data_IF_439900000869
#
_entry.id   IF_439900000869
#
_cell.length_a   1.000
_cell.length_b   1.000
_cell.length_c   1.000
_cell.angle_alpha   90.00
_cell.angle_beta   90.00
_cell.angle_gamma   90.00
#
_symmetry.space_group_name_H-M   'P 1'
#
loop_
_entity.id
_entity.type
_entity.pdbx_description
1 polymer ?
#
# COMPACT_ATOMS: atom_id res chain seq x y z
N UNK A 1 22.50 2.27 -13.60
CA UNK A 1 22.75 0.78 -14.63
C UNK A 1 21.24 1.39 -15.41
N UNK A 2 21.55 1.69 -16.80
CA UNK A 2 19.92 1.19 -17.42
C UNK A 2 19.85 -0.20 -17.88
N UNK A 3 18.27 -0.74 -17.55
CA UNK A 3 18.03 -1.77 -17.96
C UNK A 3 17.49 -1.55 -19.55
N UNK A 4 17.61 -2.61 -20.45
CA UNK A 4 16.92 -2.16 -22.08
C UNK A 4 15.72 -3.40 -22.26
N UNK A 5 14.30 -3.21 -21.95
CA UNK A 5 13.07 -3.89 -22.24
C UNK A 5 12.42 -3.66 -23.79
N UNK A 6 12.59 -4.87 -24.76
CA UNK A 6 11.96 -5.13 -25.63
C UNK A 6 10.79 -5.51 -26.00
N UNK A 7 9.71 -5.52 -26.34
CA UNK A 7 8.59 -6.18 -27.33
C UNK A 7 7.94 -6.03 -25.85
N UNK A 8 7.57 -7.77 -25.63
CA UNK A 8 6.57 -8.13 -24.72
C UNK A 8 7.24 -8.11 -23.50
N UNK A 9 8.54 -7.99 -23.44
CA UNK A 9 9.06 -7.89 -21.92
C UNK A 9 8.94 -6.33 -21.67
N UNK A 10 8.87 -5.58 -22.52
CA UNK A 10 9.02 -3.93 -22.25
C UNK A 10 7.57 -3.74 -21.18
N UNK A 11 6.69 -4.54 -22.02
CA UNK A 11 5.01 -4.26 -22.05
C UNK A 11 5.15 -4.90 -20.48
N UNK A 12 5.60 -6.25 -19.98
CA UNK A 12 5.27 -6.59 -19.01
C UNK A 12 6.14 -5.69 -17.72
N UNK A 13 7.59 -5.30 -17.89
CA UNK A 13 7.63 -4.33 -17.02
C UNK A 13 7.01 -3.41 -16.89
N UNK A 14 5.92 -2.48 -17.49
CA UNK A 14 5.25 -1.36 -17.77
C UNK A 14 4.72 -1.71 -16.95
N UNK A 15 3.72 -2.66 -16.91
CA UNK A 15 2.26 -3.19 -15.97
C UNK A 15 3.19 -4.06 -14.35
N UNK A 16 4.17 -4.61 -14.31
CA UNK A 16 5.08 -4.44 -13.13
C UNK A 16 4.96 -3.38 -12.44
N UNK A 17 6.05 -2.63 -12.90
CA UNK A 17 5.84 -1.37 -12.25
C UNK A 17 5.28 -0.42 -11.89
N UNK A 18 3.80 -0.16 -12.71
CA UNK A 18 2.56 0.57 -12.42
C UNK A 18 1.84 -0.05 -11.12
N UNK A 19 1.96 -1.67 -11.53
CA UNK A 19 1.44 -2.47 -10.02
C UNK A 19 2.29 -2.36 -8.97
N UNK A 20 3.35 -1.88 -9.00
CA UNK A 20 3.87 -1.84 -7.45
C UNK A 20 4.65 -3.03 -7.80
N UNK A 21 5.09 -3.91 -8.62
CA UNK A 21 6.10 -4.94 -8.29
C UNK A 21 7.26 -4.96 -8.00
N UNK A 22 8.00 -4.22 -8.50
CA UNK A 22 9.29 -3.50 -9.31
C UNK A 22 9.57 -2.92 -8.21
N UNK A 23 8.43 -2.40 -7.00
CA UNK A 23 9.29 -1.53 -6.07
C UNK A 23 9.70 -2.34 -4.44
N UNK A 24 10.91 -1.39 -4.04
CA UNK A 24 11.34 -1.99 -2.39
C UNK A 24 10.18 -2.23 -1.63
N UNK A 25 9.29 -1.14 -1.88
CA UNK A 25 8.32 -1.16 -0.69
C UNK A 25 6.22 -1.50 -1.70
N UNK A 26 6.20 -2.53 -1.54
CA UNK A 26 5.11 -3.23 -2.70
C UNK A 26 3.44 -2.02 -2.31
N UNK A 27 3.22 -1.69 -3.42
CA UNK A 27 1.81 -1.11 -3.13
C UNK A 27 2.15 0.39 -2.90
N UNK A 28 3.30 0.80 -3.47
CA UNK A 28 3.45 2.46 -3.08
C UNK A 28 2.50 3.03 -4.35
N UNK A 29 1.79 4.50 -3.56
CA UNK A 29 1.12 5.20 -4.44
C UNK A 29 1.92 6.13 -5.19
N UNK A 30 3.55 6.09 -4.69
CA UNK A 30 4.00 7.51 -5.72
C UNK A 30 4.49 7.01 -6.99
N UNK A 31 4.98 6.12 -7.14
CA UNK A 31 5.42 5.64 -8.68
C UNK A 31 4.17 5.41 -9.76
N UNK A 32 2.85 4.76 -9.19
CA UNK A 32 1.66 5.15 -10.13
C UNK A 32 1.91 6.77 -10.15
N UNK A 33 1.71 7.49 -9.47
CA UNK A 33 1.64 8.52 -9.81
C UNK A 33 2.81 9.37 -10.79
N UNK A 34 3.64 9.06 -10.64
CA UNK A 34 5.18 9.30 -11.64
C UNK A 34 4.48 9.05 -12.93
N UNK A 35 4.30 7.82 -12.89
CA UNK A 35 4.28 6.93 -14.23
C UNK A 35 3.16 7.50 -14.88
N UNK A 36 1.81 7.98 -14.60
CA UNK A 36 0.83 8.66 -15.02
C UNK A 36 1.15 10.04 -15.19
N UNK A 37 1.80 11.02 -14.55
CA UNK A 37 2.61 12.42 -15.09
C UNK A 37 3.01 12.01 -16.03
N UNK A 38 4.09 11.24 -15.77
CA UNK A 38 5.10 11.31 -17.23
C UNK A 38 3.97 10.86 -18.53
N UNK A 39 3.00 9.91 -18.40
CA UNK A 39 2.22 9.45 -19.79
C UNK A 39 1.26 10.93 -20.50
N UNK A 40 1.06 11.34 -19.37
CA UNK A 40 -0.33 12.90 -19.31
C UNK A 40 0.85 13.93 -20.39
N UNK A 41 2.31 13.98 -20.20
CA UNK A 41 3.60 14.90 -20.32
C UNK A 41 3.47 14.37 -21.94
N UNK A 42 3.47 13.27 -21.89
CA UNK A 42 4.02 12.56 -23.36
C UNK A 42 2.94 12.98 -23.68
N UNK A 43 1.62 12.89 -23.70
CA UNK A 43 0.48 13.27 -24.63
C UNK A 43 0.54 14.77 -24.98
N UNK A 44 0.43 14.89 -24.10
CA UNK A 44 0.99 16.98 -24.44
C UNK A 44 1.73 17.27 -25.67
N UNK A 45 2.84 16.12 -25.56
CA UNK A 45 3.94 16.83 -26.55
C UNK A 45 3.66 15.58 -28.29
N UNK A 46 2.62 15.05 -27.90
CA UNK A 46 2.40 14.38 -29.05
C UNK A 46 3.38 12.99 -29.21
N UNK A 47 4.05 12.50 -28.04
CA UNK A 47 5.01 11.24 -27.90
C UNK A 47 4.06 10.09 -27.90
N UNK A 48 3.21 10.18 -27.35
CA UNK A 48 2.14 8.77 -27.19
C UNK A 48 1.40 8.44 -28.60
N UNK A 49 1.44 7.78 -29.29
CA UNK A 49 0.65 6.88 -30.70
C UNK A 49 -0.31 6.03 -29.55
N UNK A 50 -1.38 5.60 -30.57
CA UNK A 50 -2.30 4.62 -30.60
C UNK A 50 -1.62 3.47 -29.27
N UNK A 51 -0.35 2.78 -29.91
CA UNK A 51 0.18 1.82 -29.38
C UNK A 51 0.42 2.10 -28.01
N UNK A 52 1.09 3.16 -27.61
CA UNK A 52 1.45 3.51 -26.10
C UNK A 52 0.12 3.78 -25.47
N UNK A 53 -0.47 4.77 -26.27
CA UNK A 53 -2.00 5.29 -25.43
C UNK A 53 -2.71 3.85 -24.83
N UNK A 54 -2.86 3.13 -25.68
CA UNK A 54 -3.52 1.85 -24.98
C UNK A 54 -2.79 1.10 -24.13
N UNK A 55 -1.08 1.01 -24.33
CA UNK A 55 -0.69 0.21 -22.69
C UNK A 55 -0.71 0.90 -21.46
N UNK A 56 -0.72 2.52 -21.87
CA UNK A 56 -0.33 3.30 -20.29
C UNK A 56 -1.48 3.29 -20.08
N UNK A 57 -3.19 3.08 -20.44
CA UNK A 57 -3.96 3.35 -20.39
C UNK A 57 -4.60 2.36 -19.53
N UNK A 58 -4.39 1.06 -20.24
CA UNK A 58 -4.65 -0.33 -19.58
C UNK A 58 -3.42 -0.49 -18.18
N UNK A 59 -2.92 -0.36 -18.31
CA UNK A 59 -1.06 -0.18 -17.09
C UNK A 59 -2.01 -0.11 -15.75
N UNK A 60 -1.98 1.22 -16.13
CA UNK A 60 -2.89 2.27 -14.62
C UNK A 60 -3.82 1.93 -14.54
N UNK A 61 -5.22 1.62 -15.42
CA UNK A 61 -6.24 0.96 -14.99
C UNK A 61 -6.44 -0.75 -14.43
N UNK A 62 -5.28 -1.38 -14.57
CA UNK A 62 -4.85 -2.36 -13.74
C UNK A 62 -4.51 -2.23 -12.22
N UNK A 63 -3.75 -1.49 -12.43
CA UNK A 63 -2.67 -0.31 -11.03
C UNK A 63 -4.04 -0.14 -10.07
N UNK A 64 -5.39 0.86 -10.42
CA UNK A 64 -6.44 1.15 -9.85
C UNK A 64 -7.03 -0.09 -9.31
N UNK A 65 -7.10 -0.87 -10.32
CA UNK A 65 -8.31 -2.38 -10.02
C UNK A 65 -7.28 -2.92 -8.86
N UNK A 66 -6.08 -3.07 -8.80
CA UNK A 66 -5.22 -4.33 -8.07
C UNK A 66 -5.33 -3.24 -6.58
N UNK A 67 -5.20 -2.19 -6.65
CA UNK A 67 -5.35 -1.27 -5.43
C UNK A 67 -6.75 -1.43 -4.91
N UNK A 68 -7.84 -1.41 -5.49
CA UNK A 68 -9.17 -1.21 -4.64
C UNK A 68 -9.26 -2.56 -4.11
N UNK A 69 -9.22 -3.58 -5.34
CA UNK A 69 -9.78 -5.13 -4.85
C UNK A 69 -8.74 -5.84 -4.04
N UNK A 70 -7.58 -5.26 -3.93
CA UNK A 70 -6.78 -6.23 -2.93
C UNK A 70 -6.58 -5.37 -1.87
N UNK A 71 -5.84 -5.42 -0.49
CA UNK A 71 -5.34 -4.95 0.63
C UNK A 71 -3.70 -4.72 0.55
N UNK A 72 -3.40 -4.66 -1.10
CA UNK A 72 -2.60 -5.13 -0.55
C UNK A 72 -1.29 -3.34 -0.30
N UNK A 73 -1.86 -2.31 -0.55
CA UNK A 73 -1.15 -1.17 -0.21
C UNK A 73 -1.69 -0.73 1.06
N UNK A 74 -3.05 -1.19 1.38
CA UNK A 74 -3.83 -1.03 3.09
C UNK A 74 -2.80 -1.36 4.12
N UNK A 75 -2.25 -2.72 4.11
CA UNK A 75 -1.44 -3.57 4.90
C UNK A 75 -0.35 -3.10 5.54
N UNK A 76 0.04 -2.34 6.71
CA UNK A 76 0.66 -1.75 7.21
C UNK A 76 1.65 -2.88 7.62
N UNK A 77 3.19 -2.66 7.43
CA UNK A 77 4.34 -3.16 8.15
C UNK A 77 5.42 -3.17 8.79
N UNK A 78 5.38 -1.91 8.64
CA UNK A 78 5.93 -0.52 9.85
C UNK A 78 5.29 -0.40 11.67
N UNK A 79 6.09 -0.79 12.04
CA UNK A 79 5.85 -0.78 14.01
C UNK A 79 5.15 0.40 14.00
N UNK A 80 5.76 1.60 13.24
CA UNK A 80 5.99 2.96 13.41
C UNK A 80 4.07 3.36 12.88
N UNK A 81 3.97 2.48 11.89
CA UNK A 81 2.40 2.29 11.19
C UNK A 81 1.66 2.00 12.06
N UNK A 82 1.53 0.78 12.60
CA UNK A 82 0.90 -0.18 13.47
C UNK A 82 0.47 0.63 14.87
N UNK A 83 1.56 1.17 15.47
CA UNK A 83 1.35 2.21 16.56
C UNK A 83 0.34 3.38 16.40
N UNK A 84 0.58 4.18 15.08
CA UNK A 84 -0.36 5.66 14.65
C UNK A 84 -1.70 4.86 14.23
N UNK A 85 -1.95 3.21 13.95
CA UNK A 85 -3.13 3.41 13.15
C UNK A 85 -4.04 2.62 15.03
N UNK A 86 -3.29 1.80 15.53
CA UNK A 86 -3.38 1.59 17.31
C UNK A 86 -4.13 2.95 17.78
N UNK A 87 -3.75 4.54 17.23
CA UNK A 87 -4.20 5.35 18.11
C UNK A 87 -5.10 5.94 17.03
N UNK A 88 -5.19 5.92 15.88
CA UNK A 88 -6.74 6.40 15.24
C UNK A 88 -8.41 5.19 15.50
N UNK A 89 -7.33 4.45 15.86
CA UNK A 89 -8.60 2.96 16.19
C UNK A 89 -9.18 3.40 18.18
N UNK A 90 -8.27 3.95 18.67
CA UNK A 90 -8.33 4.28 20.21
C UNK A 90 -9.37 5.47 19.98
N UNK A 91 -8.85 6.66 18.97
CA UNK A 91 -9.73 8.21 19.09
C UNK A 91 -10.81 7.47 18.25
N UNK A 92 -11.13 6.53 17.29
CA UNK A 92 -12.77 6.29 16.36
C UNK A 92 -13.47 5.74 17.82
N UNK A 93 -13.09 4.60 18.48
CA UNK A 93 -13.38 4.05 19.52
C UNK A 93 -14.66 5.06 20.73
N UNK A 94 -13.26 5.93 20.85
CA UNK A 94 -13.60 6.79 22.57
C UNK A 94 -14.11 8.03 21.70
N UNK A 95 -14.29 8.69 20.38
CA UNK A 95 -14.33 9.85 20.36
C UNK A 95 -13.41 10.73 20.61
N UNK A 96 -13.67 11.85 19.84
CA UNK A 96 -13.26 13.80 20.13
C UNK A 96 -11.55 13.61 20.30
N UNK A 97 -11.01 14.88 20.64
CA UNK A 97 -9.57 15.09 20.21
C UNK A 97 -9.03 14.26 21.04
N UNK A 98 -7.91 13.35 20.98
CA UNK A 98 -7.16 12.92 21.68
C UNK A 98 -5.78 13.18 22.17
N UNK A 99 -5.42 13.38 23.15
CA UNK A 99 -4.05 14.11 23.36
C UNK A 99 -2.66 12.96 24.10
N UNK A 100 -2.18 12.61 23.07
CA UNK A 100 -1.06 11.44 22.70
C UNK A 100 0.50 12.21 23.58
N UNK A 101 1.31 11.62 24.36
CA UNK A 101 2.65 11.93 25.03
C UNK A 101 3.52 10.74 23.66
N UNK A 102 4.81 11.54 23.22
CA UNK A 102 5.52 10.86 22.91
C UNK A 102 6.51 10.95 23.78
N UNK A 103 7.05 9.59 24.25
CA UNK A 103 8.50 9.95 24.88
C UNK A 103 9.89 8.98 23.86
N UNK A 104 11.00 9.67 24.11
CA UNK A 104 11.39 9.86 22.63
C UNK A 104 11.22 10.62 21.20
N UNK A 105 10.51 11.08 21.15
CA UNK A 105 10.45 11.72 20.25
C UNK A 105 11.17 12.11 18.82
N UNK A 106 12.69 12.92 19.79
CA UNK A 106 13.34 12.84 19.11
C UNK A 106 14.18 11.59 18.36
N UNK A 107 14.22 10.39 18.90
CA UNK A 107 14.76 9.27 18.03
C UNK A 107 13.97 8.86 16.91
N UNK A 108 14.90 8.07 16.28
CA UNK A 108 14.18 7.74 14.76
C UNK A 108 12.60 7.08 14.63
N UNK A 109 12.68 5.98 15.60
CA UNK A 109 11.54 5.48 15.78
C UNK A 109 10.34 6.62 16.58
N UNK A 110 10.40 7.60 17.42
CA UNK A 110 9.22 8.62 17.76
C UNK A 110 9.33 9.58 16.77
N UNK A 111 10.15 9.95 16.07
CA UNK A 111 9.94 10.89 15.07
C UNK A 111 8.93 10.62 13.71
N UNK A 112 9.03 8.96 13.62
CA UNK A 112 8.29 8.46 12.28
C UNK A 112 6.98 8.03 13.20
N UNK A 113 6.75 7.89 14.10
CA UNK A 113 5.31 7.94 14.89
C UNK A 113 4.75 8.82 15.09
N UNK A 114 5.39 10.26 15.13
CA UNK A 114 4.56 11.46 15.46
C UNK A 114 4.12 12.02 13.79
N UNK A 115 4.92 11.68 12.88
CA UNK A 115 4.84 12.52 11.69
C UNK A 115 3.65 11.35 11.36
N UNK A 116 3.32 10.26 10.89
CA UNK A 116 2.37 9.51 11.32
C UNK A 116 0.95 9.87 12.11
N UNK A 117 1.11 9.70 13.24
CA UNK A 117 0.12 10.22 14.14
C UNK A 117 -0.53 11.75 13.22
N UNK A 118 0.28 12.49 13.38
CA UNK A 118 0.06 13.69 12.85
C UNK A 118 -0.38 13.77 11.53
N UNK A 119 -0.24 12.90 11.00
CA UNK A 119 -0.81 12.84 9.00
C UNK A 119 -2.81 12.96 9.31
N UNK A 120 -3.09 12.81 10.27
CA UNK A 120 -4.74 12.98 10.51
C UNK A 120 -4.98 13.96 11.64
N UNK A 121 -6.02 14.84 11.30
CA UNK A 121 -6.66 15.71 12.52
C UNK A 121 -7.28 15.03 13.68
N UNK A 122 -7.46 15.68 14.66
CA UNK A 122 -8.45 15.39 15.94
C UNK A 122 -6.94 14.44 16.80
N UNK A 123 -5.86 14.97 16.27
CA UNK A 123 -4.66 14.26 17.60
C UNK A 123 -3.76 15.61 17.94
N UNK A 124 -3.44 15.69 19.34
CA UNK A 124 -2.61 16.32 19.94
C UNK A 124 -1.56 15.64 20.12
N UNK A 125 0.02 15.77 20.06
CA UNK A 125 1.02 15.61 20.62
C UNK A 125 1.85 16.45 21.73
N UNK A 126 2.46 15.37 22.89
CA UNK A 126 3.26 16.04 23.77
C UNK A 126 4.42 15.27 23.89
N UNK A 127 5.32 15.66 22.55
CA UNK A 127 6.96 15.14 23.06
C UNK A 127 7.67 15.31 24.22
N UNK A 128 8.45 14.21 24.54
CA UNK A 128 9.34 14.65 25.56
C UNK A 128 10.80 14.81 25.06
N UNK A 129 11.36 15.95 25.47
CA UNK A 129 13.02 16.24 25.51
C UNK A 129 13.95 15.76 26.41
N UNK A 130 15.18 15.76 26.72
CA UNK A 130 15.81 15.45 27.60
C UNK A 130 16.77 16.87 27.58
N UNK A 131 17.68 17.00 26.15
CA UNK A 131 18.61 18.43 26.01
C UNK A 131 18.57 18.84 25.24
N UNK A 132 17.84 18.34 23.81
CA UNK A 132 17.99 18.94 22.70
C UNK A 132 16.64 18.89 22.18
N UNK A 133 15.57 20.02 21.81
CA UNK A 133 14.63 19.75 21.35
C UNK A 133 14.50 19.14 19.88
N UNK A 134 13.56 18.45 19.29
CA UNK A 134 13.47 17.71 18.24
C UNK A 134 13.55 18.84 16.99
N UNK A 135 14.25 18.82 16.09
CA UNK A 135 13.98 20.15 15.18
C UNK A 135 13.26 19.75 14.11
N UNK A 136 12.41 18.78 13.48
CA UNK A 136 11.06 18.43 13.55
C UNK A 136 10.03 19.10 13.95
N UNK A 137 10.08 19.41 15.70
CA UNK A 137 9.04 19.69 16.15
C UNK A 137 8.83 21.52 16.15
N UNK A 138 9.65 22.20 15.38
CA UNK A 138 10.35 23.00 15.41
C UNK A 138 9.72 23.69 13.80
N UNK A 139 9.73 22.68 13.32
CA UNK A 139 9.68 22.93 11.47
C UNK A 139 7.70 22.61 11.37
N UNK A 140 7.29 21.88 12.10
CA UNK A 140 5.66 22.02 12.38
C UNK A 140 5.15 22.99 13.43
N UNK A 141 4.84 24.27 11.96
CA UNK A 141 4.45 25.15 12.60
C UNK A 141 2.84 24.91 12.88
N UNK A 142 2.30 24.55 13.75
CA UNK A 142 1.02 23.53 14.37
C UNK A 142 0.80 23.45 15.65
N UNK A 143 -0.23 24.04 16.14
CA UNK A 143 -0.78 24.06 17.47
C UNK A 143 -1.00 22.82 18.06
N UNK A 144 -0.63 21.62 17.12
CA UNK A 144 -1.28 20.22 17.74
C UNK A 144 0.27 20.09 18.28
N UNK A 145 1.12 20.20 18.68
CA UNK A 145 2.61 19.73 18.91
C UNK A 145 3.13 20.59 20.22
N UNK A 146 3.26 20.11 21.39
CA UNK A 146 3.49 20.16 22.53
C UNK A 146 5.26 20.04 22.72
N UNK A 147 6.01 20.80 23.56
CA UNK A 147 6.97 19.72 23.78
C UNK A 147 7.25 20.50 25.53
N UNK A 148 7.85 19.10 26.10
CA UNK A 148 7.72 19.44 28.01
C UNK A 148 9.08 18.56 28.13
N UNK A 149 9.37 19.29 28.96
CA UNK A 149 10.71 18.39 29.68
C UNK A 149 10.65 16.77 30.24
N UNK A 150 11.74 15.60 29.72
CA UNK A 150 11.14 14.74 30.39
C UNK A 150 11.28 13.93 31.80
N UNK A 151 12.02 15.19 32.61
CA UNK A 151 11.13 15.19 34.04
C UNK A 151 9.85 15.57 34.34
N UNK A 152 9.22 16.24 33.79
CA UNK A 152 8.33 16.54 33.82
C UNK A 152 7.25 15.64 33.05
N UNK A 153 7.42 14.67 32.60
CA UNK A 153 6.51 13.64 32.27
C UNK A 153 4.91 13.22 32.84
N UNK A 154 5.33 12.70 34.32
CA UNK A 154 4.64 12.07 34.88
C UNK A 154 3.13 13.68 35.05
N UNK A 155 3.88 14.70 35.36
CA UNK A 155 2.99 15.80 35.67
C UNK A 155 2.07 15.85 34.37
N UNK A 156 2.18 15.53 33.09
CA UNK A 156 1.44 15.65 32.05
C UNK A 156 0.77 14.09 31.84
N UNK A 157 1.35 12.98 32.38
CA UNK A 157 0.25 11.99 31.74
C UNK A 157 -0.85 12.00 32.58
N UNK A 158 -1.33 12.40 33.36
CA UNK A 158 -2.90 12.68 33.77
C UNK A 158 -3.91 13.20 32.69
N UNK A 159 -3.22 13.81 32.13
CA UNK A 159 -4.39 14.89 30.78
C UNK A 159 -3.61 13.96 29.62
N UNK A 160 -3.36 12.87 29.43
CA UNK A 160 -2.81 11.99 28.32
C UNK A 160 -4.10 10.95 27.77
N UNK A 161 -4.53 10.55 26.96
CA UNK A 161 -4.98 9.43 26.53
C UNK A 161 -4.18 8.50 25.96
N UNK A 162 -3.12 8.60 25.67
CA UNK A 162 -2.19 7.53 25.11
C UNK A 162 -0.63 8.23 25.14
N UNK A 163 -0.43 6.76 25.58
CA UNK A 163 0.81 7.29 26.07
C UNK A 163 1.74 6.36 24.99
N UNK A 164 3.22 6.69 24.71
CA UNK A 164 4.12 5.99 23.49
C UNK A 164 5.61 6.20 23.56
N UNK A 165 6.17 5.31 24.54
CA UNK A 165 7.45 5.05 24.59
C UNK A 165 7.89 4.73 23.38
N UNK A 166 9.34 5.18 23.15
CA UNK A 166 10.18 4.46 21.64
C UNK A 166 11.78 5.19 22.25
N UNK A 167 12.19 5.23 23.14
CA UNK A 167 13.81 5.52 23.66
C UNK A 167 14.66 3.89 23.61
N UNK A 168 15.58 4.19 23.80
CA UNK A 168 17.09 3.29 24.08
C UNK A 168 17.63 3.31 25.13
N UNK A 169 17.24 3.78 26.03
CA UNK A 169 17.55 3.66 27.20
C UNK A 169 17.24 2.03 28.56
N UNK A 170 18.39 2.08 29.54
CA UNK A 170 18.56 0.54 29.71
C UNK A 170 17.51 0.01 31.20
N UNK A 171 16.27 1.27 31.47
CA UNK A 171 15.96 1.02 32.52
C UNK A 171 14.34 1.72 31.92
N UNK A 172 13.54 1.12 32.94
CA UNK A 172 11.99 1.44 32.68
C UNK A 172 12.08 3.34 32.87
N UNK A 173 11.21 4.22 31.84
CA UNK A 173 11.10 5.13 31.67
C UNK A 173 9.53 5.48 32.09
N UNK A 174 8.20 4.56 32.29
CA UNK A 174 7.51 4.71 32.83
C UNK A 174 7.44 3.27 34.30
N UNK A 175 7.26 4.05 35.24
CA UNK A 175 6.79 2.52 36.17
C UNK A 175 5.86 2.83 36.49
N UNK A 176 4.82 1.53 37.11
CA UNK A 176 3.94 1.39 37.55
C UNK A 176 3.49 2.20 38.81
N UNK A 177 4.59 2.32 39.44
CA UNK A 177 4.21 2.89 41.05
C UNK A 177 4.04 4.92 41.11
N UNK A 178 5.39 5.42 39.91
CA UNK A 178 4.94 7.17 39.50
C UNK A 178 3.96 7.10 38.98
N UNK A 179 3.53 6.20 37.90
CA UNK A 179 2.03 6.44 36.74
C UNK A 179 1.04 6.34 37.82
N UNK A 180 0.93 5.71 38.88
CA UNK A 180 -0.22 4.79 39.72
C UNK A 180 -0.32 6.59 40.26
N UNK A 181 0.28 6.74 41.30
CA UNK A 181 0.94 8.18 41.86
C UNK A 181 0.55 9.86 40.69
N UNK A 182 0.86 9.47 39.72
CA UNK A 182 0.74 10.95 38.40
C UNK A 182 -1.31 10.88 38.25
N UNK A 183 -1.52 8.88 38.09
CA UNK A 183 -3.01 9.08 37.61
C UNK A 183 -3.95 9.09 38.59
N UNK A 184 -3.78 9.03 39.73
CA UNK A 184 -4.13 8.61 41.46
C UNK A 184 -5.80 7.71 40.81
N UNK A 185 -6.43 8.04 41.12
CA UNK A 185 -7.92 6.74 41.38
C UNK A 185 -8.76 7.34 40.04
N UNK A 186 -8.48 8.15 39.14
CA UNK A 186 -9.19 7.56 37.95
C UNK A 186 -9.69 7.04 37.08
N UNK A 187 -10.01 5.98 37.44
CA UNK A 187 -10.47 4.53 36.11
C UNK A 187 -10.57 5.05 34.68
N UNK A 188 -10.07 6.15 34.50
CA UNK A 188 -10.37 6.65 32.77
C UNK A 188 -9.27 5.53 31.94
N UNK A 189 -9.76 5.30 30.79
CA UNK A 189 -9.51 4.33 29.57
C UNK A 189 -8.59 5.03 29.28
N UNK A 190 -7.07 4.30 29.23
CA UNK A 190 -6.09 5.07 28.52
C UNK A 190 -4.95 4.07 27.65
N UNK A 191 -4.25 3.79 26.64
CA UNK A 191 -3.73 3.22 26.09
C UNK A 191 -2.21 3.77 26.09
N UNK A 192 -0.99 2.59 26.22
CA UNK A 192 0.18 2.47 26.92
C UNK A 192 0.48 1.75 25.86
N UNK A 193 1.68 2.72 24.61
CA UNK A 193 2.60 1.42 23.72
C UNK A 193 4.18 1.96 23.75
N UNK A 194 4.71 0.51 24.08
CA UNK A 194 6.02 0.54 24.50
C UNK A 194 6.54 -0.04 22.99
N UNK A 195 7.45 0.51 22.51
CA UNK A 195 8.31 -0.04 21.12
C UNK A 195 9.89 0.21 21.49
N UNK A 196 10.19 0.35 22.21
CA UNK A 196 11.19 -0.34 22.98
C UNK A 196 12.49 -1.00 23.10
N UNK A 197 13.15 -1.13 23.13
CA UNK A 197 13.92 -2.44 23.11
C UNK A 197 15.35 -2.13 23.53
N UNK A 198 15.76 -2.26 25.20
CA UNK A 198 14.57 -3.55 25.84
C UNK A 198 13.43 -2.27 26.13
N UNK A 199 12.42 -3.09 26.62
CA UNK A 199 11.25 -2.51 27.50
C UNK A 199 11.55 -1.02 28.33
N UNK A 200 10.90 -0.13 28.18
CA UNK A 200 10.65 1.21 28.74
C UNK A 200 9.41 1.24 29.66
N UNK A 201 8.61 0.91 29.71
CA UNK A 201 7.58 0.48 30.36
C UNK A 201 7.46 -0.42 31.68
N UNK A 202 7.02 -0.41 32.65
CA UNK A 202 6.89 -1.45 33.67
C UNK A 202 5.55 -2.37 33.31
N UNK A 203 5.54 -3.25 32.85
CA UNK A 203 5.21 -4.46 33.00
C UNK A 203 3.45 -4.02 34.03
N UNK A 204 4.23 -4.18 35.32
CA UNK A 204 2.73 -4.10 36.27
C UNK A 204 2.20 -2.41 35.57
N UNK A 205 2.11 -2.40 34.66
CA UNK A 205 1.58 -0.99 34.43
C UNK A 205 -0.27 -2.03 34.67
N UNK A 206 -0.37 -2.47 33.96
CA UNK A 206 -0.94 -3.32 33.00
C UNK A 206 -2.32 -4.08 34.38
N UNK A 207 -1.83 -3.73 35.59
CA UNK A 207 -2.32 -4.05 36.69
C UNK A 207 -3.47 -2.47 37.02
N UNK A 208 -2.91 -1.59 36.54
CA UNK A 208 -3.56 -0.20 36.90
C UNK A 208 -5.39 -0.58 36.32
N UNK A 209 -6.13 0.09 36.76
CA UNK A 209 -7.91 -0.07 36.43
C UNK A 209 -7.39 0.75 35.42
N UNK A 210 -8.44 0.61 33.48
CA UNK A 210 -8.69 1.52 32.64
C UNK A 210 -7.22 2.04 31.78
N UNK A 211 -6.38 0.96 32.17
CA UNK A 211 -5.08 1.06 31.35
C UNK A 211 -4.51 0.30 30.33
N UNK A 212 -4.32 -0.14 29.49
CA UNK A 212 -4.41 -1.24 28.85
C UNK A 212 -2.98 -0.88 27.49
N UNK A 213 -1.77 -1.84 27.97
CA UNK A 213 -0.42 -1.60 27.35
C UNK A 213 -0.07 -2.75 26.44
N UNK A 214 0.06 -1.91 25.54
CA UNK A 214 1.02 -2.92 24.13
C UNK A 214 2.22 -2.82 24.45
N UNK A 215 3.03 -4.10 24.20
CA UNK A 215 4.82 -3.74 24.18
C UNK A 215 5.44 -3.98 22.57
N UNK A 216 6.57 -3.93 22.09
CA UNK A 216 7.13 -4.48 20.68
C UNK A 216 6.57 -5.78 20.54
N UNK A 217 6.24 -6.56 21.57
CA UNK A 217 5.83 -8.19 21.02
C UNK A 217 4.59 -8.06 20.21
N UNK A 218 3.91 -7.53 20.61
CA UNK A 218 2.58 -7.56 20.25
C UNK A 218 1.95 -6.51 18.55
N UNK A 219 3.42 -5.94 18.43
CA UNK A 219 3.44 -5.24 17.07
C UNK A 219 3.89 -6.15 16.34
N UNK A 220 5.23 -6.68 16.88
CA UNK A 220 5.49 -7.55 15.87
C UNK A 220 5.05 -8.78 15.21
N UNK A 221 3.74 -9.05 16.12
CA UNK A 221 2.82 -10.24 15.90
C UNK A 221 1.81 -9.84 14.93
N UNK A 222 1.52 -8.34 15.11
CA UNK A 222 0.58 -7.97 13.66
C UNK A 222 1.27 -7.70 12.52
N UNK A 223 2.44 -7.10 12.72
CA UNK A 223 3.46 -7.24 11.74
C UNK A 223 3.76 -8.68 10.91
N UNK A 224 3.81 -9.96 11.88
CA UNK A 224 4.03 -11.02 11.08
C UNK A 224 2.70 -11.25 10.43
N UNK A 225 1.52 -11.43 11.05
CA UNK A 225 0.23 -11.30 10.84
C UNK A 225 -0.06 -10.46 9.10
N UNK A 226 0.51 -9.53 9.20
CA UNK A 226 0.33 -9.18 8.08
C UNK A 226 0.44 -8.89 7.00
N UNK A 227 2.32 -9.84 6.94
CA UNK A 227 3.03 -9.94 6.11
C UNK A 227 2.44 -10.98 5.78
N UNK A 228 1.43 -12.35 6.07
CA UNK A 228 0.97 -13.25 5.86
C UNK A 228 -0.10 -12.65 4.63
N UNK A 229 -1.00 -11.87 5.45
CA UNK A 229 -1.95 -11.45 4.23
C UNK A 229 -1.77 -10.40 2.87
N UNK A 230 -0.18 -9.85 3.13
CA UNK A 230 0.40 -9.40 1.80
C UNK A 230 0.75 -10.51 1.02
N UNK A 231 1.07 -11.29 1.54
CA UNK A 231 2.22 -12.51 0.41
C UNK A 231 0.59 -12.95 -0.24
N UNK A 232 -0.68 -13.19 0.49
CA UNK A 232 -1.90 -13.91 -0.23
C UNK A 232 -2.48 -13.01 -1.33
N UNK A 233 -2.32 -11.22 -0.70
CA UNK A 233 -2.80 -10.52 -1.77
C UNK A 233 -2.05 -10.01 -2.93
N UNK A 234 -0.37 -9.97 -2.90
CA UNK A 234 0.11 -9.95 -3.93
C UNK A 234 0.24 -11.62 -4.71
N UNK A 235 -0.06 -12.72 -4.35
CA UNK A 235 -0.40 -13.52 -5.16
C UNK A 235 -1.54 -13.22 -6.28
N UNK A 236 -2.77 -12.84 -5.73
CA UNK A 236 -3.71 -12.67 -5.83
C UNK A 236 -3.83 -11.07 -6.82
N UNK A 237 -3.18 -10.22 -6.41
CA UNK A 237 -2.57 -8.97 -7.51
C UNK A 237 -1.68 -9.58 -9.02
N UNK A 238 -1.09 -10.51 -8.64
CA UNK A 238 0.04 -10.52 -9.89
C UNK A 238 -0.88 -11.46 -10.88
N UNK A 239 -2.08 -12.27 -10.22
CA UNK A 239 -3.24 -13.02 -11.26
C UNK A 239 -3.64 -11.85 -11.77
N UNK A 240 -4.29 -11.13 -11.32
CA UNK A 240 -5.07 -9.85 -11.87
C UNK A 240 -4.54 -8.93 -12.44
N UNK A 241 -2.99 -8.75 -12.32
CA UNK A 241 -2.01 -8.34 -13.26
C UNK A 241 -1.79 -8.79 -14.61
N UNK A 242 -1.61 -10.29 -14.77
CA UNK A 242 -1.14 -11.11 -15.80
C UNK A 242 -2.55 -10.58 -16.79
N UNK A 243 -3.75 -11.13 -16.01
CA UNK A 243 -5.05 -11.26 -16.99
C UNK A 243 -5.14 -9.75 -17.58
N UNK A 244 -4.88 -8.75 -16.82
CA UNK A 244 -5.04 -7.39 -17.67
C UNK A 244 -3.88 -7.17 -18.69
N UNK A 245 -2.44 -7.70 -18.74
CA UNK A 245 -1.26 -7.34 -19.16
C UNK A 245 -1.72 -8.24 -20.74
N UNK A 246 -2.72 -9.48 -20.32
CA UNK A 246 -3.11 -10.26 -21.50
C UNK A 246 -3.93 -9.66 -22.32
N UNK A 247 -5.07 -9.00 -21.98
CA UNK A 247 -5.83 -8.38 -22.51
C UNK A 247 -5.55 -7.05 -23.37
N UNK A 248 -4.03 -6.24 -22.96
CA UNK A 248 -3.62 -5.44 -23.29
C UNK A 248 -2.74 -5.67 -24.59
N UNK A 249 -2.15 -6.92 -24.27
CA UNK A 249 -1.48 -7.20 -25.63
C UNK A 249 -2.50 -7.82 -26.74
N UNK A 250 -3.86 -8.74 -26.47
CA UNK A 250 -4.62 -9.28 -27.36
C UNK A 250 -5.12 -7.87 -28.18
N UNK A 251 -5.54 -6.64 -27.53
CA UNK A 251 -6.09 -5.50 -27.98
C UNK A 251 -4.81 -5.27 -28.77
N UNK A 252 -3.68 -4.85 -28.64
CA UNK A 252 -2.82 -4.35 -29.74
C UNK A 252 -2.48 -5.64 -30.48
N UNK A 253 -2.81 -6.14 -30.80
CA UNK A 253 -2.41 -7.74 -31.63
C UNK A 253 -3.66 -7.72 -32.29
N UNK A 254 -4.70 -7.23 -32.04
CA UNK A 254 -5.93 -7.22 -33.02
C UNK A 254 -6.04 -6.10 -33.87
N UNK A 255 -5.25 -4.86 -33.32
CA UNK A 255 -5.38 -3.38 -33.85
C UNK A 255 -4.54 -3.34 -35.23
N UNK A 256 -3.95 -4.33 -35.47
CA UNK A 256 -3.60 -3.96 -37.17
C UNK A 256 -4.49 -4.25 -37.96
N UNK A 257 -5.70 -5.21 -37.42
CA UNK A 257 -6.10 -6.43 -38.37
C UNK A 257 -7.49 -5.33 -38.65
N UNK A 258 -7.89 -4.90 -37.43
CA UNK A 258 -8.90 -3.54 -37.72
C UNK A 258 -8.68 -2.71 -39.14
N UNK A 259 -7.68 -2.07 -38.80
CA UNK A 259 -7.57 -1.68 -40.46
C UNK A 259 -7.63 -2.14 -41.55
N UNK A 260 -7.38 -3.45 -41.62
CA UNK A 260 -7.18 -4.07 -42.57
C UNK A 260 -8.58 -5.13 -42.90
N UNK A 261 -9.90 -4.76 -41.99
CA UNK A 261 -11.13 -5.74 -42.09
C UNK A 261 -11.43 -5.33 -43.48
N UNK A 262 -11.71 -4.13 -43.73
CA UNK A 262 -12.53 -3.72 -44.94
C UNK A 262 -11.53 -4.25 -46.54
N UNK A 263 -10.65 -4.92 -46.34
CA UNK A 263 -9.70 -5.92 -47.72
C UNK A 263 -9.67 -6.92 -47.24
N UNK A 264 -9.65 -7.28 -45.79
CA UNK A 264 -9.65 -9.01 -45.90
C UNK A 264 -11.48 -9.24 -45.76
N UNK A 265 -12.30 -8.40 -45.53
CA UNK A 265 -13.74 -8.80 -46.13
C UNK A 265 -14.10 -8.83 -48.02
N UNK A 266 -12.99 -7.52 -48.57
CA UNK A 266 -13.08 -7.88 -49.96
C UNK A 266 -12.52 -9.52 -50.69
N UNK A 267 -11.42 -9.77 -49.99
CA UNK A 267 -10.76 -11.16 -49.93
C UNK A 267 -11.72 -12.27 -49.92
N UNK A 268 -12.37 -12.49 -48.65
CA UNK A 268 -12.92 -13.32 -48.39
C UNK A 268 -14.78 -13.10 -48.89
N UNK A 269 -14.83 -12.56 -49.22
CA UNK A 269 -16.51 -12.42 -49.94
C UNK A 269 -16.54 -13.54 -50.93
N UNK A 270 -17.58 -13.91 -50.38
CA UNK A 270 -18.45 -14.84 -51.61
C UNK A 270 -17.64 -16.43 -51.74
N UNK A 271 -16.88 -16.31 -50.27
CA UNK A 271 -15.64 -17.52 -50.24
C UNK A 271 -16.57 -18.46 -49.13
N UNK A 272 -17.02 -19.41 -49.49
CA UNK A 272 -17.40 -20.75 -48.15
C UNK A 272 -16.28 -21.48 -47.27
N UNK A 273 -16.93 -21.72 -46.18
CA UNK A 273 -16.00 -21.64 -45.24
C UNK A 273 -15.29 -23.07 -45.31
N UNK A 274 -16.01 -24.08 -45.48
CA UNK A 274 -15.08 -24.97 -46.06
C UNK A 274 -13.51 -24.82 -47.25
N UNK A 275 -13.78 -24.07 -48.05
CA UNK A 275 -13.04 -23.36 -48.94
C UNK A 275 -12.22 -22.74 -47.78
N UNK A 276 -12.07 -22.00 -47.26
CA UNK A 276 -11.22 -21.40 -45.96
C UNK A 276 -10.52 -22.30 -45.04
N UNK A 277 -11.49 -23.23 -44.98
CA UNK A 277 -10.57 -24.01 -43.55
C UNK A 277 -9.59 -25.38 -44.41
N UNK A 278 -10.00 -25.81 -45.77
CA UNK A 278 -9.13 -26.18 -46.64
C UNK A 278 -7.96 -25.57 -46.73
N UNK A 279 -8.03 -24.69 -47.05
CA UNK A 279 -6.58 -24.03 -47.37
C UNK A 279 -6.07 -23.44 -46.27
N UNK A 280 -6.74 -23.14 -45.33
CA UNK A 280 -5.71 -23.17 -43.56
C UNK A 280 -5.08 -24.62 -43.38
N UNK A 281 -5.69 -25.82 -43.73
CA UNK A 281 -5.23 -26.78 -43.18
C UNK A 281 -3.89 -27.23 -44.05
N UNK A 282 -3.85 -26.44 -45.55
CA UNK A 282 -2.75 -26.77 -46.28
C UNK A 282 -1.56 -26.09 -46.45
N UNK A 283 -1.66 -25.09 -45.05
CA UNK A 283 -0.76 -24.14 -45.02
C UNK A 283 -0.40 -23.54 -43.63
N UNK A 284 -0.79 -24.47 -42.68
CA UNK A 284 -0.48 -24.97 -41.52
C UNK A 284 0.15 -25.85 -41.02
N UNK A 285 0.82 -26.25 -40.18
CA UNK A 285 1.50 -27.01 -39.05
C UNK A 285 0.38 -27.28 -38.07
N UNK A 286 0.41 -29.42 -37.81
CA UNK A 286 -0.52 -29.87 -37.02
C UNK A 286 -1.35 -29.22 -36.04
N UNK A 287 -0.04 -28.32 -34.90
CA UNK A 287 0.02 -27.59 -33.89
C UNK A 287 -1.08 -26.60 -33.95
N UNK A 288 -0.76 -25.50 -35.11
CA UNK A 288 -1.03 -24.44 -35.56
C UNK A 288 -2.79 -24.33 -35.44
N UNK A 289 -2.86 -26.01 -36.70
CA UNK A 289 -4.06 -25.96 -37.34
C UNK A 289 -5.08 -26.90 -36.02
N UNK A 290 -4.12 -27.47 -35.06
CA UNK A 290 -5.17 -27.52 -33.43
C UNK A 290 -6.08 -26.15 -32.58
N UNK A 291 -5.01 -25.07 -32.89
CA UNK A 291 -5.36 -24.10 -32.04
C UNK A 291 -6.86 -23.35 -33.22
N UNK A 292 -6.56 -23.45 -34.30
CA UNK A 292 -7.22 -22.65 -35.15
C UNK A 292 -8.59 -23.35 -34.98
N UNK A 293 -8.50 -24.96 -34.96
CA UNK A 293 -10.21 -25.39 -34.89
C UNK A 293 -10.71 -25.70 -33.29
N UNK A 294 -9.44 -25.43 -32.67
CA UNK A 294 -10.51 -25.19 -30.84
C UNK A 294 -10.88 -24.04 -31.17
N UNK A 295 -10.29 -22.82 -31.47
CA UNK A 295 -10.96 -21.85 -31.98
C UNK A 295 -11.99 -21.51 -32.19
N UNK A 296 -12.68 -22.11 -33.81
CA UNK A 296 -13.55 -22.58 -34.90
C UNK A 296 -14.95 -23.31 -33.61
N UNK A 297 -14.20 -24.29 -32.65
CA UNK A 297 -15.01 -24.88 -32.01
C UNK A 297 -15.62 -24.00 -30.64
N UNK A 298 -15.00 -23.21 -30.47
CA UNK A 298 -14.87 -21.73 -29.65
C UNK A 298 -16.36 -20.97 -29.68
N UNK A 299 -16.27 -20.83 -31.06
CA UNK A 299 -16.63 -19.65 -32.49
C UNK A 299 -18.04 -19.64 -31.80
N UNK A 300 -18.34 -21.27 -32.42
CA UNK A 300 -19.68 -21.86 -32.42
C UNK A 300 -20.51 -21.51 -31.63
N UNK A 301 -20.00 -21.91 -30.44
CA UNK A 301 -20.53 -21.83 -28.66
C UNK A 301 -20.79 -20.27 -28.39
N UNK A 302 -20.01 -19.40 -28.99
CA UNK A 302 -20.16 -18.15 -28.54
C UNK A 302 -21.10 -17.40 -29.25
N UNK A 303 -21.36 -17.97 -30.49
CA UNK A 303 -22.28 -16.87 -31.15
C UNK A 303 -23.53 -17.87 -31.18
N UNK A 304 -23.68 -18.95 -30.05
CA UNK A 304 -25.39 -19.29 -30.14
C UNK A 304 -25.55 -18.68 -28.99
N UNK A 305 -24.38 -18.00 -27.84
CA UNK A 305 -25.48 -17.25 -26.67
C UNK A 305 -25.85 -16.09 -27.17
N UNK A 306 -25.69 -15.24 -28.15
CA UNK A 306 -26.17 -14.05 -28.75
C UNK A 306 -27.66 -13.81 -29.02
#
# INVERSE_FOLDING_TARGET
YLNLYSGDRAIAHLFKVCCGFDSMVLGEDEILGQVRDAYQTSLEHGGADYELNVLFQRALAAAKRIKTDTRLSSTPLSVATLVANEVFRFEKEDGGVKNVMVIGMSGKMGTTITKNILSKPGIRVTGTYRSHKPDFAMEIKNDRVRLVEYQDRYRHMGEMDIVISATSGPHYTVTAQELGTALGENGRRRLFMDVAVPMDMDPEIREIPGLTLYNIDYFETLSKSNTEIKLKELDRARVMMEEDLDAAVREMMFHPYIRRMGELHRVFDGKKLETILFKIRDHVNSEELKVILRTLDGLESWMREE
#
